data_IF_933572709432
#
_entry.id   IF_933572709432
#
_cell.length_a   1.000
_cell.length_b   1.000
_cell.length_c   1.000
_cell.angle_alpha   90.00
_cell.angle_beta   90.00
_cell.angle_gamma   90.00
#
_symmetry.space_group_name_H-M   'P 1'
#
loop_
_entity.id
_entity.type
_entity.pdbx_description
1 polymer ?
#
# COMPACT_ATOMS: atom_id res chain seq x y z
N UNK A 1 -1.43 13.84 12.36
CA UNK A 1 -1.42 12.51 11.47
C UNK A 1 0.08 11.75 11.74
N UNK A 2 -0.29 10.27 11.97
CA UNK A 2 0.75 9.45 12.35
C UNK A 2 1.52 9.52 11.15
N UNK A 3 3.17 8.94 11.47
CA UNK A 3 3.46 8.65 9.87
C UNK A 3 3.47 7.04 9.55
N UNK A 4 2.93 6.88 7.79
CA UNK A 4 2.83 5.89 7.52
C UNK A 4 4.03 5.04 8.23
N UNK A 5 3.35 3.62 7.76
CA UNK A 5 4.80 2.36 8.47
C UNK A 5 3.97 1.26 7.30
N UNK A 6 5.36 0.80 7.07
CA UNK A 6 4.95 -0.49 6.18
C UNK A 6 5.19 -1.27 7.31
N UNK A 7 3.99 -2.09 7.51
CA UNK A 7 3.81 -3.19 8.18
C UNK A 7 4.19 -5.06 7.52
N UNK A 8 5.72 -5.47 7.90
CA UNK A 8 6.23 -6.48 7.64
C UNK A 8 5.22 -8.08 7.73
N UNK A 9 4.61 -7.89 8.61
CA UNK A 9 3.82 -8.92 9.14
C UNK A 9 2.62 -9.03 9.45
N UNK A 10 1.97 -8.55 8.03
CA UNK A 10 0.55 -8.64 7.31
C UNK A 10 0.33 -10.26 7.20
N UNK A 11 -0.58 -10.74 7.66
CA UNK A 11 -0.88 -12.28 7.29
C UNK A 11 -1.41 -12.22 5.87
N UNK A 12 -2.32 -13.75 5.93
CA UNK A 12 -3.01 -13.32 4.32
C UNK A 12 -4.17 -12.34 3.81
N UNK A 13 -4.03 -11.80 3.44
CA UNK A 13 -4.89 -10.79 2.58
C UNK A 13 -5.61 -11.67 1.46
N UNK A 14 -7.49 -11.50 1.84
CA UNK A 14 -7.57 -11.70 0.89
C UNK A 14 -7.87 -10.48 -0.40
N UNK A 15 -7.64 -10.88 -1.69
CA UNK A 15 -7.71 -9.56 -2.24
C UNK A 15 -8.46 -10.32 -3.67
N UNK A 16 -9.08 -9.38 -4.34
CA UNK A 16 -9.78 -9.23 -5.99
C UNK A 16 -8.75 -8.70 -6.98
N UNK A 17 -8.53 -9.65 -7.50
CA UNK A 17 -7.16 -8.99 -8.95
C UNK A 17 -8.36 -8.09 -9.65
N UNK A 18 -7.53 -6.58 -9.86
CA UNK A 18 -8.25 -5.66 -10.53
C UNK A 18 -7.50 -4.94 -10.81
N UNK A 19 -7.79 -4.50 -12.31
CA UNK A 19 -6.94 -3.64 -13.23
C UNK A 19 -7.22 -2.00 -12.46
N UNK A 20 -6.12 -1.07 -12.37
CA UNK A 20 -5.74 0.14 -11.99
C UNK A 20 -4.83 0.81 -12.66
N UNK A 21 -5.07 2.70 -13.04
CA UNK A 21 -3.71 3.09 -13.68
C UNK A 21 -3.45 3.60 -12.29
N UNK A 22 -2.09 3.77 -12.15
CA UNK A 22 -1.24 4.55 -11.31
C UNK A 22 -0.07 5.45 -11.88
N UNK A 23 0.13 6.13 -11.75
CA UNK A 23 1.25 7.46 -11.80
C UNK A 23 2.32 6.49 -11.88
N UNK A 24 3.55 6.82 -12.58
CA UNK A 24 4.99 5.89 -13.22
C UNK A 24 5.54 6.16 -11.21
N UNK A 25 5.85 7.22 -11.14
CA UNK A 25 6.50 7.57 -10.10
C UNK A 25 5.98 7.15 -8.68
N UNK A 26 4.62 6.56 -8.69
CA UNK A 26 3.88 5.77 -7.25
C UNK A 26 4.51 4.26 -7.45
N UNK A 27 4.08 3.83 -9.05
CA UNK A 27 4.64 2.69 -9.07
C UNK A 27 5.89 2.13 -8.82
N UNK A 28 7.14 3.36 -9.14
CA UNK A 28 8.37 2.83 -8.77
C UNK A 28 8.68 3.13 -7.82
N UNK A 29 8.04 4.05 -7.09
CA UNK A 29 8.15 4.23 -4.84
C UNK A 29 7.68 3.14 -4.24
N UNK A 30 6.74 2.84 -4.77
CA UNK A 30 6.24 1.21 -4.43
C UNK A 30 6.69 -0.03 -4.48
N UNK A 31 7.62 0.13 -5.70
CA UNK A 31 7.92 -1.15 -6.06
C UNK A 31 9.49 -1.04 -4.98
N UNK A 32 10.18 -0.12 -4.66
CA UNK A 32 11.72 0.22 -3.89
C UNK A 32 11.29 -0.43 -2.45
N UNK A 33 10.01 -0.02 -2.23
CA UNK A 33 9.77 -0.50 -0.80
C UNK A 33 9.47 -2.18 -0.92
N UNK A 34 9.24 -2.25 -1.86
CA UNK A 34 8.61 -3.97 -1.61
C UNK A 34 9.75 -4.33 -1.79
N UNK A 35 10.74 -4.04 -2.46
CA UNK A 35 12.28 -4.23 -2.46
C UNK A 35 13.19 -4.28 -1.23
N UNK A 36 12.87 -3.59 -0.16
CA UNK A 36 13.87 -3.08 0.73
C UNK A 36 13.10 -3.90 2.08
N UNK A 37 11.58 -3.86 1.92
CA UNK A 37 10.81 -4.65 2.76
C UNK A 37 10.58 -5.90 2.91
N UNK A 38 10.34 -6.48 1.27
CA UNK A 38 9.87 -8.26 0.90
C UNK A 38 8.72 -8.29 1.25
N UNK A 39 8.04 -7.22 1.35
CA UNK A 39 6.34 -7.00 1.18
C UNK A 39 5.91 -7.06 0.10
N UNK A 40 5.05 -8.12 -0.24
CA UNK A 40 4.27 -7.82 -2.11
C UNK A 40 3.98 -6.21 -2.06
N UNK A 41 4.20 -6.13 -3.64
CA UNK A 41 3.62 -4.90 -3.58
C UNK A 41 2.23 -3.96 -3.64
N UNK A 42 1.76 -5.75 -4.17
CA UNK A 42 -0.15 -5.36 -3.77
C UNK A 42 -0.39 -5.48 -2.44
N UNK A 43 0.38 -5.94 -1.38
CA UNK A 43 0.23 -5.61 0.23
C UNK A 43 0.36 -4.22 0.62
N UNK A 44 1.81 -3.63 0.17
CA UNK A 44 2.22 -2.13 0.08
C UNK A 44 0.53 -1.11 -0.35
N UNK A 45 0.35 -1.36 -2.00
CA UNK A 45 -1.21 -0.80 -1.63
C UNK A 45 -1.96 -0.28 -1.13
N UNK A 46 -2.04 -1.64 -0.46
CA UNK A 46 -3.52 -1.68 0.45
C UNK A 46 -3.08 -1.34 1.42
N UNK A 47 -2.07 -1.31 2.00
CA UNK A 47 -1.88 -0.86 3.22
C UNK A 47 -1.37 1.02 3.27
N UNK A 48 -1.44 1.72 1.66
CA UNK A 48 -1.27 2.69 1.46
C UNK A 48 -2.82 3.12 1.47
N UNK A 49 -3.57 2.59 0.34
CA UNK A 49 -5.59 2.48 0.77
C UNK A 49 -6.18 2.96 1.94
N UNK A 50 -5.39 1.46 3.05
CA UNK A 50 -6.09 1.59 4.26
C UNK A 50 -5.93 2.89 5.19
N UNK A 51 -4.53 3.38 5.44
CA UNK A 51 -3.81 4.21 5.77
C UNK A 51 -4.78 5.62 5.29
N UNK A 52 -5.19 5.69 4.08
CA UNK A 52 -5.48 7.09 3.67
C UNK A 52 -6.87 7.36 3.94
N UNK A 53 -7.68 5.73 4.09
CA UNK A 53 -9.26 5.80 4.25
C UNK A 53 -9.25 6.00 6.09
N UNK A 54 -8.37 5.45 6.67
CA UNK A 54 -8.90 5.80 8.08
C UNK A 54 -8.07 7.43 8.93
N UNK A 55 -7.54 7.65 8.09
CA UNK A 55 -7.24 9.26 8.05
C UNK A 55 -7.39 10.23 7.56
N UNK A 56 -8.76 9.69 6.50
CA UNK A 56 -9.72 10.85 5.82
C UNK A 56 -10.59 11.37 6.75
N UNK A 57 -10.54 12.90 6.53
CA UNK A 57 -11.77 13.69 6.87
C UNK A 57 -13.32 13.29 6.52
N UNK A 58 -13.45 12.64 7.20
CA UNK A 58 -15.50 12.32 7.43
C UNK A 58 -15.98 14.16 6.25
N UNK A 59 -16.67 13.96 4.93
CA UNK A 59 -17.34 15.07 4.52
C UNK A 59 -18.45 15.35 5.10
#
# INVERSE_FOLDING_TARGET
>A
MEKFKVNTNDGKISSINRTIRLKPEYFEKIMELSEKTGVSFNKIVNQCIEYALNNMEEK
#
